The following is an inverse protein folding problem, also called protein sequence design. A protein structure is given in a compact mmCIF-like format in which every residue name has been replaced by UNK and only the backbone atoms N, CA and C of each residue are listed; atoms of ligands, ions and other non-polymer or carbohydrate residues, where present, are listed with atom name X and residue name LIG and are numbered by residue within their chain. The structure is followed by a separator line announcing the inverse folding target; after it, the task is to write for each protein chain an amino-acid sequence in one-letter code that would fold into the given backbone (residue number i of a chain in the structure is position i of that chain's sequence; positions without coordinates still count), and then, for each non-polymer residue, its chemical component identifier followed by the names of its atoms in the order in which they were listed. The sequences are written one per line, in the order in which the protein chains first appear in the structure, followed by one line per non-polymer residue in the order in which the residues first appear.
data_IF_024347498189
#
_entry.id   IF_024347498189
#
_cell.length_a   1.000
_cell.length_b   1.000
_cell.length_c   1.000
_cell.angle_alpha   90.00
_cell.angle_beta   90.00
_cell.angle_gamma   90.00
#
_symmetry.space_group_name_H-M   'P 1'
#
loop_
_entity.id
_entity.type
_entity.pdbx_description
1 polymer ?
#
# COMPACT_ATOMS: atom_id res chain seq x y z
N UNK A 1 -12.93 -1.49 9.10
CA UNK A 1 -11.89 -2.13 9.46
C UNK A 1 -11.85 -1.57 10.14
N UNK A 2 -11.05 -1.99 11.85
CA UNK A 2 -10.64 -1.37 13.16
C UNK A 2 -9.78 -0.88 12.85
N UNK A 3 -8.90 0.19 13.99
CA UNK A 3 -7.90 0.59 14.13
C UNK A 3 -6.60 -0.70 14.24
N UNK A 4 -6.74 -1.92 15.13
CA UNK A 4 -6.35 -2.72 15.15
C UNK A 4 -6.14 -3.83 14.02
N UNK A 5 -7.08 -3.99 13.53
CA UNK A 5 -6.84 -4.59 12.04
C UNK A 5 -5.59 -3.92 11.20
N UNK A 6 -6.31 -2.51 10.58
CA UNK A 6 -5.11 -1.86 10.19
C UNK A 6 -3.55 -1.74 10.49
N UNK A 7 -3.81 -1.82 11.58
CA UNK A 7 -2.39 -1.98 12.41
C UNK A 7 -2.16 -3.57 11.89
N UNK A 8 -2.47 -4.15 11.96
CA UNK A 8 -1.95 -6.00 11.96
C UNK A 8 -1.61 -5.77 10.62
N UNK A 9 -2.39 -5.28 9.63
CA UNK A 9 -2.55 -5.32 8.18
C UNK A 9 -1.15 -4.92 7.76
N UNK A 10 -0.89 -3.36 8.15
CA UNK A 10 0.69 -3.01 7.63
C UNK A 10 1.54 -3.14 8.24
N UNK A 11 1.34 -4.02 10.10
CA UNK A 11 2.67 -4.89 10.39
C UNK A 11 3.20 -5.46 9.20
N UNK A 12 1.73 -6.59 8.60
CA UNK A 12 2.12 -7.64 7.96
C UNK A 12 2.94 -7.09 6.60
N UNK A 13 2.40 -5.83 5.82
CA UNK A 13 3.17 -5.99 4.75
C UNK A 13 4.52 -5.40 5.24
N UNK A 14 4.86 -4.27 6.30
CA UNK A 14 5.95 -3.98 6.67
C UNK A 14 7.07 -5.00 6.63
N UNK A 15 6.78 -6.70 7.65
CA UNK A 15 7.06 -7.36 7.80
C UNK A 15 7.85 -7.88 6.22
N UNK A 16 6.89 -7.94 5.23
CA UNK A 16 7.13 -8.94 4.05
C UNK A 16 8.15 -7.86 3.44
N UNK A 17 7.92 -6.63 3.63
CA UNK A 17 9.07 -5.66 3.01
C UNK A 17 10.52 -5.43 3.31
N UNK A 18 10.55 -6.22 5.08
CA UNK A 18 11.74 -5.83 5.85
C UNK A 18 12.74 -6.94 5.23
N UNK A 19 12.41 -8.09 4.58
CA UNK A 19 12.73 -9.48 4.18
C UNK A 19 12.76 -9.22 3.03
N UNK A 20 13.17 -8.13 2.01
CA UNK A 20 13.26 -8.00 0.77
C UNK A 20 14.69 -7.15 0.37
N UNK A 21 15.32 -6.98 -0.31
CA UNK A 21 16.15 -5.97 -0.52
C UNK A 21 15.49 -4.87 -1.10
N UNK A 22 16.12 -3.52 -1.40
CA UNK A 22 15.25 -2.27 -2.16
C UNK A 22 14.73 -2.54 -3.18
N UNK A 23 14.94 -3.16 -4.36
CA UNK A 23 14.56 -3.00 -5.67
C UNK A 23 13.28 -4.26 -5.40
N UNK A 24 13.23 -5.36 -4.82
CA UNK A 24 12.58 -6.17 -4.81
C UNK A 24 11.28 -5.62 -3.92
N UNK A 25 11.56 -5.07 -2.74
CA UNK A 25 10.71 -4.27 -1.72
C UNK A 25 9.38 -3.18 -2.73
N UNK A 26 10.42 -2.25 -3.73
CA UNK A 26 9.49 -1.46 -4.98
C UNK A 26 8.68 -2.11 -5.15
N UNK A 27 9.08 -3.42 -5.73
CA UNK A 27 8.16 -3.91 -7.06
C UNK A 27 6.95 -5.32 -5.79
N UNK A 28 7.71 -5.60 -4.83
CA UNK A 28 5.99 -5.93 -3.91
C UNK A 28 4.98 -4.80 -4.04
N UNK A 29 5.33 -3.25 -3.86
CA UNK A 29 4.86 -2.23 -2.88
C UNK A 29 4.19 -2.17 -4.12
N UNK A 30 4.62 -2.08 -5.68
CA UNK A 30 3.97 -1.73 -7.16
C UNK A 30 3.31 -2.97 -7.03
N UNK A 31 3.22 -3.98 -6.90
CA UNK A 31 1.93 -5.14 -7.07
C UNK A 31 1.29 -4.88 -6.25
N UNK A 32 1.26 -4.57 -4.72
CA UNK A 32 0.38 -4.74 -4.37
C UNK A 32 -0.36 -3.49 -4.40
N UNK A 33 -0.09 -2.23 -4.95
CA UNK A 33 -0.78 -1.65 -5.13
C UNK A 33 -1.61 -1.34 -5.87
N UNK A 34 -1.29 -2.16 -7.10
CA UNK A 34 -2.09 -2.48 -8.46
C UNK A 34 -3.32 -2.98 -7.86
N UNK A 35 -3.30 -4.58 -6.91
CA UNK A 35 -4.13 -5.72 -6.23
C UNK A 35 -5.04 -4.53 -5.66
N UNK A 36 -4.10 -3.74 -4.88
CA UNK A 36 -5.83 -2.83 -3.97
C UNK A 36 -6.41 -1.97 -4.92
N UNK A 37 -5.74 -1.60 -6.26
CA UNK A 37 -6.48 -0.55 -7.03
C UNK A 37 -7.71 -1.21 -7.91
N UNK A 38 -7.62 -2.76 -8.19
CA UNK A 38 -8.46 -3.56 -8.57
C UNK A 38 -10.04 -3.76 -7.23
N UNK A 39 -9.61 -3.31 -6.30
CA UNK A 39 -10.61 -3.25 -5.21
C UNK A 39 -11.62 -2.43 -5.05
N UNK A 40 -10.71 -1.48 -5.28
CA UNK A 40 -11.09 0.19 -4.90
C UNK A 40 -11.96 0.44 -6.90
N UNK A 41 -13.27 0.33 -7.30
CA UNK A 41 -13.84 1.04 -8.16
C UNK A 41 -14.14 2.09 -8.05
N UNK A 42 -12.79 3.32 -7.97
CA UNK A 42 -13.35 4.41 -8.41
C UNK A 42 -12.11 4.94 -8.62
N UNK A 43 -12.21 5.23 -10.40
CA UNK A 43 -10.32 6.15 -11.00
C UNK A 43 -10.43 7.45 -10.06
N UNK A 44 -11.49 8.07 -9.65
CA UNK A 44 -11.03 9.38 -9.11
C UNK A 44 -11.12 9.41 -7.34
N UNK A 45 -11.28 8.37 -7.00
CA UNK A 45 -10.93 7.89 -5.57
C UNK A 45 -9.45 7.58 -5.13
N UNK A 46 -8.82 7.26 -6.03
CA UNK A 46 -7.62 6.30 -6.57
C UNK A 46 -6.58 7.53 -6.89
N UNK A 47 -6.95 8.35 -7.74
CA UNK A 47 -6.23 9.72 -8.09
C UNK A 47 -5.60 10.49 -6.79
N UNK A 48 -7.11 10.31 -6.13
CA UNK A 48 -7.03 11.22 -4.40
C UNK A 48 -6.16 10.39 -3.70
N UNK A 49 -5.80 9.51 -3.61
CA UNK A 49 -5.23 8.62 -2.86
C UNK A 49 -3.75 8.77 -3.21
N UNK A 50 -3.48 8.67 -4.68
CA UNK A 50 -2.32 8.81 -5.02
C UNK A 50 -1.81 10.13 -4.43
N UNK A 51 -2.78 11.16 -5.11
CA UNK A 51 -1.79 13.02 -4.70
C UNK A 51 -1.67 12.60 -3.04
N UNK A 52 -2.40 12.15 -1.97
CA UNK A 52 -2.41 12.13 -0.42
C UNK A 52 -0.64 11.02 -0.07
N UNK A 53 -0.51 10.47 -0.89
CA UNK A 53 0.37 9.39 -0.86
C UNK A 53 1.60 10.06 -1.06
N UNK A 54 1.80 11.14 -2.38
CA UNK A 54 2.83 11.92 -2.30
C UNK A 54 3.24 13.10 -1.85
N UNK A 55 2.52 13.64 -1.27
CA UNK A 55 2.79 14.46 -0.06
C UNK A 55 3.80 14.44 0.70
N UNK A 56 4.54 15.14 1.03
CA UNK A 56 5.50 14.94 2.26
C UNK A 56 4.97 14.73 3.79
N UNK A 57 5.40 14.10 4.17
CA UNK A 57 4.90 13.99 6.05
C UNK A 57 4.82 14.80 6.93
#
# INVERSE_FOLDING_TARGET
MTDQELDEVYTALCRALGELGHEQALMLLSRFALLAMLEIDSPDRLHELIGQAAEPA
#
